data_IF_035028761714
#
_entry.id   IF_035028761714
#
_cell.length_a   1.000
_cell.length_b   1.000
_cell.length_c   1.000
_cell.angle_alpha   90.00
_cell.angle_beta   90.00
_cell.angle_gamma   90.00
#
_symmetry.space_group_name_H-M   'P 1'
#
loop_
_entity.id
_entity.type
_entity.pdbx_description
1 polymer ?
#
# COMPACT_ATOMS: atom_id res chain seq x y z
N UNK A 1 6.17 -27.70 -4.89
CA UNK A 1 6.38 -27.18 -3.60
C UNK A 1 6.81 -26.05 -3.45
N UNK A 2 6.40 -25.16 -4.72
CA UNK A 2 6.83 -23.93 -4.74
C UNK A 2 5.79 -22.97 -4.60
N UNK A 3 4.13 -23.60 -4.69
CA UNK A 3 3.41 -22.01 -5.11
C UNK A 3 2.78 -21.60 -2.95
N UNK A 4 2.90 -22.00 -2.32
CA UNK A 4 2.49 -22.34 -1.23
C UNK A 4 3.13 -20.83 -0.05
N UNK A 5 4.82 -20.94 -0.23
CA UNK A 5 5.43 -19.74 0.26
C UNK A 5 5.39 -18.38 -0.39
N UNK A 6 4.86 -18.59 -1.96
CA UNK A 6 4.46 -17.36 -2.48
C UNK A 6 2.77 -16.34 -1.45
N UNK A 7 2.23 -16.76 -1.18
CA UNK A 7 1.28 -16.75 -0.54
C UNK A 7 1.55 -15.93 0.81
N UNK A 8 2.49 -16.75 1.15
CA UNK A 8 2.47 -16.14 2.67
C UNK A 8 3.28 -14.50 2.74
N UNK A 9 4.10 -14.58 1.49
CA UNK A 9 4.94 -13.06 0.97
C UNK A 9 4.25 -11.99 0.69
N UNK A 10 3.24 -12.13 0.48
CA UNK A 10 1.96 -11.28 -0.21
C UNK A 10 1.40 -10.99 0.74
N UNK A 11 0.89 -11.17 2.04
CA UNK A 11 0.52 -11.26 3.43
C UNK A 11 1.38 -10.08 4.10
N UNK A 12 2.61 -10.41 4.61
CA UNK A 12 3.76 -9.22 4.93
C UNK A 12 3.92 -8.11 4.58
N UNK A 13 3.22 -7.84 2.87
CA UNK A 13 4.38 -6.55 2.55
C UNK A 13 4.02 -5.28 3.07
N UNK A 14 2.77 -5.22 3.73
CA UNK A 14 2.24 -3.90 4.25
C UNK A 14 2.54 -3.85 5.73
N UNK A 15 3.48 -3.85 6.87
CA UNK A 15 3.48 -3.47 7.61
C UNK A 15 5.26 -3.51 8.68
N UNK A 16 6.46 -3.12 7.71
CA UNK A 16 7.36 -3.38 8.53
C UNK A 16 8.06 -1.69 8.39
N UNK A 17 7.68 -0.78 8.72
CA UNK A 17 7.88 0.48 8.53
C UNK A 17 7.65 1.24 9.83
N UNK A 18 7.07 0.37 11.30
CA UNK A 18 6.32 1.16 12.02
C UNK A 18 6.84 1.42 13.37
N UNK A 19 8.54 1.75 13.39
CA UNK A 19 9.22 2.50 14.46
C UNK A 19 10.31 3.10 13.17
N UNK A 20 10.38 3.77 12.39
CA UNK A 20 11.99 4.26 11.91
C UNK A 20 12.54 5.33 12.57
N UNK A 21 11.79 6.19 12.67
CA UNK A 21 12.48 7.95 13.16
C UNK A 21 12.71 8.16 14.45
N UNK A 22 11.98 7.50 15.49
CA UNK A 22 12.33 7.53 16.79
C UNK A 22 13.41 7.02 17.13
N UNK A 23 14.49 6.25 17.43
CA UNK A 23 15.15 5.25 17.61
C UNK A 23 16.76 5.15 16.32
N UNK A 24 16.32 5.56 15.40
CA UNK A 24 17.77 6.22 14.19
C UNK A 24 17.98 7.62 14.00
N UNK A 25 17.15 8.62 14.74
CA UNK A 25 17.33 10.02 14.51
C UNK A 25 18.12 10.64 16.01
N UNK A 26 18.25 9.38 16.97
CA UNK A 26 18.78 9.91 18.32
C UNK A 26 20.32 10.48 17.67
N UNK A 27 20.89 9.63 16.61
CA UNK A 27 22.05 10.34 16.26
C UNK A 27 22.24 11.52 15.31
N UNK A 28 21.34 12.01 14.67
CA UNK A 28 20.96 12.98 13.61
C UNK A 28 19.84 13.79 14.20
N UNK A 29 20.02 14.55 15.19
CA UNK A 29 19.24 15.62 15.46
C UNK A 29 19.17 16.80 15.09
N UNK A 30 20.57 17.21 14.27
CA UNK A 30 20.50 18.08 13.17
C UNK A 30 19.63 18.33 11.47
N UNK A 31 19.18 17.11 11.39
CA UNK A 31 18.42 17.05 10.09
C UNK A 31 16.96 17.43 9.90
N UNK A 32 15.95 17.14 10.89
CA UNK A 32 14.86 17.04 10.97
C UNK A 32 14.29 17.41 12.26
N UNK A 33 13.21 18.60 12.17
CA UNK A 33 12.50 19.07 13.01
C UNK A 33 11.25 17.74 13.49
N UNK A 34 10.69 17.69 14.58
CA UNK A 34 9.84 16.77 15.45
C UNK A 34 8.16 16.49 14.56
N UNK A 35 8.03 17.65 13.52
CA UNK A 35 7.16 17.48 12.73
C UNK A 35 7.38 17.29 12.01
N UNK A 36 8.21 17.21 11.17
CA UNK A 36 8.97 16.54 9.78
C UNK A 36 8.83 15.34 9.95
N UNK A 37 9.27 14.82 11.32
CA UNK A 37 9.81 13.00 11.59
C UNK A 37 8.33 12.83 11.77
N UNK A 38 7.33 13.82 12.22
CA UNK A 38 5.91 12.92 12.57
C UNK A 38 4.92 12.65 11.33
N UNK A 39 5.30 13.73 10.63
CA UNK A 39 4.33 13.66 9.30
C UNK A 39 5.20 12.72 8.10
N UNK A 40 6.10 12.61 8.37
CA UNK A 40 6.87 11.36 7.37
C UNK A 40 6.45 9.89 7.97
N UNK A 41 6.52 9.68 9.04
CA UNK A 41 6.17 8.90 10.23
C UNK A 41 4.22 8.36 10.01
N UNK A 42 3.79 9.22 9.79
CA UNK A 42 2.14 9.19 9.61
C UNK A 42 1.73 8.85 8.47
N UNK A 43 2.46 9.98 7.27
CA UNK A 43 2.24 9.30 6.19
C UNK A 43 2.59 8.16 5.58
N UNK A 44 3.85 7.46 5.78
CA UNK A 44 3.71 6.56 5.74
C UNK A 44 3.22 5.05 6.85
N UNK A 45 3.05 5.32 7.67
CA UNK A 45 1.50 4.55 8.59
C UNK A 45 0.29 4.47 7.71
N UNK A 46 -0.68 5.56 7.04
CA UNK A 46 -1.28 5.87 6.06
C UNK A 46 -1.18 4.86 4.74
N UNK A 47 0.13 5.06 4.42
CA UNK A 47 0.71 4.53 2.79
C UNK A 47 0.28 2.85 3.15
N UNK A 48 0.96 2.46 4.11
CA UNK A 48 1.44 1.30 4.63
C UNK A 48 0.06 0.43 5.31
N UNK A 49 -1.33 0.89 5.66
CA UNK A 49 -2.36 0.84 6.06
C UNK A 49 -2.94 0.31 3.77
N UNK A 50 -3.26 1.83 3.44
CA UNK A 50 -3.97 1.20 1.63
C UNK A 50 -3.08 0.53 1.52
N UNK A 51 -2.08 -0.24 1.44
CA UNK A 51 -0.93 -1.46 0.60
C UNK A 51 -1.51 -2.35 1.08
N UNK A 52 -1.59 -2.11 2.69
CA UNK A 52 -2.56 -4.13 3.18
C UNK A 52 -3.89 -3.86 2.97
N UNK A 53 -4.71 -3.11 2.35
CA UNK A 53 -6.04 -2.48 2.06
C UNK A 53 -5.96 -3.15 0.76
N UNK A 54 -5.19 -2.90 -0.34
CA UNK A 54 -4.77 -3.16 -1.90
C UNK A 54 -4.52 -4.82 -1.79
N UNK A 55 -4.12 -5.29 -0.92
CA UNK A 55 -3.42 -6.75 -1.09
C UNK A 55 -4.77 -7.20 -0.53
N UNK A 56 -5.05 -6.96 0.84
CA UNK A 56 -6.18 -7.79 0.56
C UNK A 56 -7.69 -7.51 -0.38
N UNK A 57 -7.57 -6.37 -1.15
CA UNK A 57 -8.43 -6.58 -2.04
C UNK A 57 -8.32 -7.38 -3.04
N UNK A 58 -6.78 -7.43 -3.51
CA UNK A 58 -6.43 -8.14 -4.34
C UNK A 58 -6.77 -9.77 -4.19
N UNK A 59 -6.13 -10.25 -3.17
CA UNK A 59 -6.13 -11.62 -2.62
C UNK A 59 -7.95 -12.01 -2.60
N UNK A 60 -8.80 -10.73 -2.17
CA UNK A 60 -10.36 -10.99 -2.22
C UNK A 60 -10.84 -11.29 -3.54
N UNK A 61 -10.65 -10.82 -4.58
CA UNK A 61 -11.15 -10.71 -5.78
C UNK A 61 -10.43 -11.77 -6.69
N UNK A 62 -8.88 -12.10 -6.24
CA UNK A 62 -8.16 -13.56 -7.19
C UNK A 62 -9.13 -14.66 -6.42
N UNK A 63 -9.66 -14.77 -4.95
CA UNK A 63 -10.13 -16.02 -5.15
C UNK A 63 -11.65 -16.54 -5.30
N UNK A 64 -12.24 -15.50 -6.01
CA UNK A 64 -13.83 -15.15 -6.75
C UNK A 64 -13.30 -16.08 -8.37
N UNK A 65 -12.45 -15.96 -8.89
CA UNK A 65 -12.07 -16.53 -10.52
C UNK A 65 -13.21 -17.63 -10.80
N UNK A 66 -13.21 -18.66 -10.12
CA UNK A 66 -14.12 -19.79 -10.20
C UNK A 66 -15.59 -19.48 -9.92
N UNK A 67 -15.84 -18.27 -9.18
CA UNK A 67 -17.37 -18.01 -9.63
C UNK A 67 -17.96 -17.15 -10.51
N UNK A 68 -19.32 -18.04 -11.18
CA UNK A 68 -20.10 -17.56 -12.00
C UNK A 68 -21.32 -17.01 -11.70
N UNK A 69 -21.89 -15.66 -12.62
CA UNK A 69 -23.07 -14.93 -12.34
C UNK A 69 -24.24 -15.65 -12.03
N UNK A 70 -24.59 -15.17 -10.80
CA UNK A 70 -26.17 -14.95 -10.25
C UNK A 70 -26.45 -14.63 -9.38
N UNK A 71 -27.29 -14.01 -8.91
CA UNK A 71 -27.47 -12.77 -8.21
C UNK A 71 -26.61 -13.21 -6.02
N UNK A 72 -26.34 -11.74 -5.51
CA UNK A 72 -25.73 -12.19 -4.65
C UNK A 72 -25.09 -13.34 -3.89
N UNK A 73 -24.20 -14.21 -4.34
CA UNK A 73 -23.32 -15.32 -3.80
C UNK A 73 -22.56 -14.77 -2.43
N UNK A 74 -22.31 -16.13 -1.10
CA UNK A 74 -21.30 -16.12 -0.67
C UNK A 74 -20.12 -15.95 -1.36
N UNK A 75 -19.35 -14.96 -1.20
CA UNK A 75 -18.20 -14.92 -1.56
C UNK A 75 -17.37 -15.67 -1.42
N UNK A 76 -16.22 -16.45 -2.20
CA UNK A 76 -15.02 -17.93 -1.31
C UNK A 76 -14.18 -16.76 -0.34
N UNK A 77 -14.06 -17.08 0.41
CA UNK A 77 -12.83 -16.92 1.27
C UNK A 77 -11.34 -16.90 1.00
N UNK A 78 -10.69 -16.13 1.01
CA UNK A 78 -8.90 -16.08 0.40
C UNK A 78 -8.51 -16.91 1.34
N UNK A 79 -7.55 -18.14 1.29
CA UNK A 79 -6.67 -18.67 2.16
C UNK A 79 -5.74 -17.35 3.33
N UNK A 80 -5.91 -16.78 3.30
CA UNK A 80 -5.15 -15.52 3.81
C UNK A 80 -5.80 -15.28 5.92
N UNK A 81 -5.03 -15.19 6.59
CA UNK A 81 -5.49 -15.34 8.27
C UNK A 81 -6.22 -14.07 8.16
N UNK A 82 -5.99 -13.00 7.69
CA UNK A 82 -6.59 -11.40 7.80
C UNK A 82 -8.14 -11.52 7.45
N UNK A 83 -8.31 -12.97 6.87
CA UNK A 83 -9.98 -12.72 6.25
C UNK A 83 -10.32 -13.89 7.59
N UNK A 84 -9.62 -14.48 8.41
CA UNK A 84 -10.74 -15.43 9.36
C UNK A 84 -11.41 -15.58 10.23
N UNK A 85 -12.09 -14.10 10.01
CA UNK A 85 -13.12 -13.49 10.86
C UNK A 85 -14.11 -12.40 10.06
N UNK A 86 -13.43 -11.67 9.30
CA UNK A 86 -14.26 -11.48 8.18
C UNK A 86 -15.30 -12.37 7.19
N UNK A 87 -16.36 -11.49 7.02
CA UNK A 87 -17.52 -11.98 5.57
C UNK A 87 -17.44 -11.32 4.85
N UNK A 88 -17.43 -12.44 3.61
CA UNK A 88 -17.64 -11.61 2.19
C UNK A 88 -18.55 -12.30 1.75
N UNK A 89 -19.22 -10.79 0.55
CA UNK A 89 -20.21 -11.01 -0.11
C UNK A 89 -19.83 -10.44 -1.49
N UNK A 90 -20.66 -10.88 -2.63
CA UNK A 90 -20.36 -10.39 -3.58
C UNK A 90 -21.87 -10.35 -4.45
N UNK A 91 -21.79 -9.40 -5.65
CA UNK A 91 -22.87 -9.16 -6.30
C UNK A 91 -22.12 -8.43 -7.41
N UNK A 92 -22.42 -9.76 -8.64
CA UNK A 92 -22.07 -9.30 -10.01
C UNK A 92 -22.90 -8.20 -10.94
N UNK A 93 -22.46 -7.36 -11.49
CA UNK A 93 -23.71 -6.53 -12.28
C UNK A 93 -24.62 -7.47 -13.39
N UNK A 94 -25.43 -6.61 -13.30
CA UNK A 94 -26.40 -7.33 -14.78
C UNK A 94 -25.51 -7.80 -15.79
N UNK A 95 -24.65 -7.29 -16.59
CA UNK A 95 -24.22 -6.92 -17.61
C UNK A 95 -22.59 -7.76 -17.30
N UNK A 96 -22.68 -8.65 -16.09
CA UNK A 96 -21.47 -9.31 -16.06
C UNK A 96 -21.44 -10.04 -17.15
N UNK A 97 -19.97 -10.94 -17.88
CA UNK A 97 -19.16 -11.95 -18.30
C UNK A 97 -18.56 -12.02 -17.98
N UNK A 98 -18.49 -13.86 -18.10
CA UNK A 98 -17.00 -14.29 -17.95
C UNK A 98 -15.79 -13.50 -18.71
N UNK A 99 -15.86 -13.01 -19.72
CA UNK A 99 -14.68 -12.40 -20.60
C UNK A 99 -14.52 -10.79 -19.95
N UNK A 100 -15.77 -10.29 -19.16
CA UNK A 100 -15.67 -9.40 -18.67
C UNK A 100 -16.01 -8.96 -17.36
N UNK A 101 -15.49 -9.28 -16.15
CA UNK A 101 -16.00 -9.39 -14.98
C UNK A 101 -16.25 -8.59 -14.41
N UNK A 102 -17.24 -8.32 -13.61
CA UNK A 102 -17.58 -6.92 -13.21
C UNK A 102 -18.60 -6.79 -11.82
N UNK A 103 -18.38 -5.77 -10.90
CA UNK A 103 -19.23 -6.21 -9.96
C UNK A 103 -18.91 -5.30 -8.63
N UNK A 104 -19.41 -5.99 -7.32
CA UNK A 104 -19.00 -5.26 -6.15
C UNK A 104 -18.83 -6.20 -5.00
N UNK A 105 -17.59 -6.47 -4.48
CA UNK A 105 -17.03 -7.19 -3.74
C UNK A 105 -17.23 -6.57 -2.16
N UNK A 106 -17.96 -7.18 -1.26
CA UNK A 106 -17.32 -6.41 0.19
C UNK A 106 -16.78 -7.25 1.50
N UNK A 107 -15.73 -7.08 2.00
CA UNK A 107 -14.88 -7.13 3.21
C UNK A 107 -15.77 -6.82 4.31
N UNK A 108 -16.04 -7.49 5.18
CA UNK A 108 -16.85 -6.76 6.44
C UNK A 108 -16.31 -7.22 7.72
N UNK A 109 -15.52 -6.89 8.23
CA UNK A 109 -14.79 -7.35 9.78
C UNK A 109 -15.94 -7.38 11.04
N UNK A 110 -16.97 -6.63 10.90
CA UNK A 110 -18.08 -6.65 11.49
C UNK A 110 -17.62 -6.07 12.86
N UNK A 111 -17.55 -5.45 13.85
CA UNK A 111 -17.41 -4.87 15.35
C UNK A 111 -15.52 -4.92 15.77
N UNK A 112 -15.49 -5.85 15.16
CA UNK A 112 -13.98 -6.67 15.79
C UNK A 112 -13.53 -7.67 14.96
N UNK A 113 -12.30 -7.91 14.09
CA UNK A 113 -11.92 -8.83 13.46
C UNK A 113 -10.39 -8.74 14.12
N UNK A 114 -10.07 -9.70 14.94
CA UNK A 114 -8.36 -10.02 15.07
C UNK A 114 -7.73 -10.87 14.45
N UNK A 115 -6.66 -10.42 13.95
CA UNK A 115 -5.92 -11.06 12.94
C UNK A 115 -4.44 -10.76 12.28
N UNK A 116 -3.57 -11.59 12.57
CA UNK A 116 -1.61 -11.29 12.46
C UNK A 116 -1.25 -10.19 13.56
N UNK A 117 -2.38 -9.68 14.53
CA UNK A 117 -1.44 -8.70 15.88
C UNK A 117 -2.62 -7.28 15.26
N UNK A 118 -3.43 -7.28 14.38
CA UNK A 118 -4.02 -6.32 14.18
C UNK A 118 -5.73 -6.01 14.23
N UNK A 119 -6.45 -5.52 15.04
CA UNK A 119 -8.10 -5.82 14.88
C UNK A 119 -8.45 -4.59 14.21
N UNK A 120 -8.90 -5.00 13.14
CA UNK A 120 -10.16 -4.75 12.26
C UNK A 120 -11.52 -4.08 12.66
N UNK A 121 -12.18 -3.68 12.31
CA UNK A 121 -13.53 -3.31 12.16
C UNK A 121 -14.13 -2.39 11.13
N UNK A 122 -15.58 -2.23 10.67
CA UNK A 122 -16.03 -2.01 9.43
C UNK A 122 -15.80 -2.56 8.09
N UNK A 123 -15.45 -2.20 7.31
CA UNK A 123 -15.94 -2.70 5.66
C UNK A 123 -15.11 -1.83 4.62
N UNK A 124 -14.66 -2.79 3.64
CA UNK A 124 -13.88 -2.59 2.23
C UNK A 124 -14.73 -2.59 1.41
N UNK A 125 -15.92 -1.66 0.79
CA UNK A 125 -16.59 -2.18 -0.02
C UNK A 125 -15.54 -1.73 -1.33
N UNK A 126 -15.43 -3.00 -2.53
CA UNK A 126 -14.97 -2.97 -3.92
C UNK A 126 -15.69 -2.92 -4.95
N UNK A 127 -15.59 -2.10 -5.62
CA UNK A 127 -16.03 -1.99 -7.37
C UNK A 127 -14.75 -2.25 -7.93
N UNK A 128 -15.42 -3.68 -9.16
CA UNK A 128 -14.23 -3.95 -9.97
C UNK A 128 -15.03 -4.57 -11.08
N UNK A 129 -14.04 -3.97 -12.57
CA UNK A 129 -14.28 -4.26 -13.61
C UNK A 129 -13.40 -4.56 -14.64
N UNK A 130 -13.19 -5.85 -15.58
CA UNK A 130 -12.77 -6.15 -16.51
C UNK A 130 -11.62 -7.14 -15.78
N UNK A 131 -11.43 -8.20 -16.53
CA UNK A 131 -9.85 -8.77 -16.25
C UNK A 131 -9.18 -7.62 -15.58
N UNK A 132 -8.18 -9.06 -14.01
CA UNK A 132 -7.43 -8.16 -13.75
C UNK A 132 -6.19 -8.01 -14.25
N UNK A 133 -5.64 -6.92 -14.59
CA UNK A 133 -4.29 -6.62 -15.15
C UNK A 133 -4.13 -6.47 -16.90
N UNK A 134 -5.50 -6.57 -17.57
CA UNK A 134 -6.41 -5.93 -18.49
C UNK A 134 -6.45 -4.61 -19.05
N UNK A 135 -5.54 -4.03 -19.89
CA UNK A 135 -5.71 -2.81 -19.98
C UNK A 135 -7.41 -2.44 -19.89
N UNK A 136 -7.76 -1.22 -19.43
CA UNK A 136 -8.40 -0.21 -18.70
C UNK A 136 -9.96 -1.01 -17.61
N UNK A 137 -9.60 -2.07 -17.52
CA UNK A 137 -9.56 -2.55 -16.26
C UNK A 137 -9.47 -2.37 -15.18
N UNK A 138 -10.40 -1.96 -13.66
CA UNK A 138 -9.77 -1.53 -13.05
C UNK A 138 -10.56 -1.75 -11.25
N UNK A 139 -10.05 -1.26 -10.46
CA UNK A 139 -10.60 -1.68 -9.27
C UNK A 139 -10.19 -0.24 -8.40
N UNK A 140 -11.57 -0.23 -7.50
CA UNK A 140 -11.94 0.71 -6.60
C UNK A 140 -12.31 0.49 -5.92
N UNK A 141 -12.21 1.49 -4.53
CA UNK A 141 -12.77 0.81 -3.33
C UNK A 141 -12.42 2.15 -2.14
N UNK A 142 -13.46 1.97 -1.44
CA UNK A 142 -14.18 2.87 -0.30
C UNK A 142 -14.07 2.42 1.43
N UNK A 143 -13.87 3.31 2.18
CA UNK A 143 -13.89 2.49 3.54
C UNK A 143 -15.20 3.05 4.36
N UNK A 144 -15.98 2.29 4.73
CA UNK A 144 -17.21 2.65 5.73
C UNK A 144 -16.92 1.90 7.00
N UNK A 145 -17.18 2.89 8.01
CA UNK A 145 -16.76 2.80 9.47
C UNK A 145 -15.35 2.43 9.58
N UNK A 146 -14.22 1.70 8.44
CA UNK A 146 -13.02 0.67 8.39
C UNK A 146 -12.25 1.10 9.60
N UNK A 147 -11.75 0.65 10.61
CA UNK A 147 -10.44 1.00 11.40
C UNK A 147 -9.17 -0.11 11.45
N UNK A 148 -8.48 0.25 11.94
CA UNK A 148 -7.38 -0.71 12.18
C UNK A 148 -6.62 -0.25 13.69
N UNK A 149 -6.51 -0.96 14.25
CA UNK A 149 -5.91 -1.13 15.64
C UNK A 149 -4.58 -1.86 15.84
N UNK A 150 -3.38 -1.66 15.81
CA UNK A 150 -2.20 -2.33 16.29
C UNK A 150 -2.46 -2.51 17.68
N UNK A 151 -2.46 -4.56 18.19
CA UNK A 151 -2.80 -5.03 19.01
C UNK A 151 -1.45 -4.31 20.25
N UNK A 152 -0.29 -4.41 19.42
CA UNK A 152 0.67 -3.92 20.62
C UNK A 152 0.58 -2.77 21.32
N UNK A 153 1.08 -1.81 19.68
CA UNK A 153 1.01 -0.55 20.30
C UNK A 153 -0.21 -0.06 20.84
N UNK A 154 -1.56 -0.33 20.43
CA UNK A 154 -2.72 0.02 20.83
C UNK A 154 -3.39 1.22 20.03
N UNK A 155 -2.44 1.81 18.89
CA UNK A 155 -3.16 2.63 17.60
C UNK A 155 -4.14 2.42 17.28
N UNK A 156 -5.09 2.95 17.46
CA UNK A 156 -6.30 2.77 16.22
C UNK A 156 -6.14 3.99 15.43
N UNK A 157 -6.77 3.65 14.13
CA UNK A 157 -6.67 4.59 13.14
C UNK A 157 -8.09 4.08 12.46
N UNK A 158 -8.59 5.28 11.88
CA UNK A 158 -9.64 4.96 11.00
C UNK A 158 -9.58 5.57 9.91
N UNK A 159 -9.97 5.14 8.75
CA UNK A 159 -9.34 5.25 7.45
C UNK A 159 -10.82 5.83 6.55
N UNK A 160 -10.95 7.09 5.59
CA UNK A 160 -11.90 7.27 5.17
C UNK A 160 -10.97 7.12 3.09
N UNK A 161 -11.82 8.14 2.15
CA UNK A 161 -11.40 8.19 0.98
C UNK A 161 -11.80 6.78 -0.04
N UNK A 162 -11.49 7.17 -1.40
CA UNK A 162 -11.86 6.43 -2.11
C UNK A 162 -10.83 6.13 -3.08
N UNK A 163 -10.15 4.62 -3.06
CA UNK A 163 -8.84 4.13 -3.77
C UNK A 163 -8.90 4.01 -4.85
N UNK A 164 -8.80 3.94 -6.05
CA UNK A 164 -8.68 3.54 -7.25
C UNK A 164 -7.84 3.19 -8.29
N UNK A 165 -7.46 2.08 -8.90
CA UNK A 165 -6.40 1.34 -9.56
C UNK A 165 -6.98 0.80 -10.95
N UNK A 166 -6.22 1.81 -12.14
CA UNK A 166 -6.79 1.74 -12.98
C UNK A 166 -5.94 1.03 -14.01
N UNK A 167 -5.76 -0.35 -14.70
CA UNK A 167 -4.53 -0.64 -16.09
C UNK A 167 -4.38 0.28 -17.32
N UNK A 168 -4.17 0.81 -17.57
CA UNK A 168 -3.42 2.15 -18.25
C UNK A 168 -2.99 1.53 -19.48
N UNK A 169 -2.11 0.75 -19.66
CA UNK A 169 -1.14 -0.23 -20.39
C UNK A 169 -1.43 -1.82 -19.79
N UNK A 170 -1.15 -2.77 -20.89
CA UNK A 170 -0.61 -4.19 -20.52
C UNK A 170 -0.37 -4.40 -21.50
N UNK A 171 1.05 -5.05 -21.56
CA UNK A 171 1.80 -5.16 -22.40
C UNK A 171 2.68 -7.04 -22.28
N UNK A 172 2.81 -7.66 -23.31
CA UNK A 172 3.27 -8.84 -22.96
C UNK A 172 4.89 -9.03 -23.94
N UNK A 173 5.78 -9.42 -23.15
CA UNK A 173 6.97 -9.42 -23.81
C UNK A 173 7.46 -10.97 -23.78
N UNK A 174 8.34 -11.58 -24.50
CA UNK A 174 8.76 -13.20 -24.34
C UNK A 174 8.97 -13.33 -23.23
N UNK A 175 9.80 -12.84 -22.24
CA UNK A 175 10.20 -13.34 -20.88
C UNK A 175 9.57 -12.93 -19.15
N UNK A 176 8.46 -11.69 -19.59
CA UNK A 176 7.57 -10.92 -18.81
C UNK A 176 6.19 -10.11 -19.42
N UNK A 177 5.63 -9.64 -18.60
CA UNK A 177 4.04 -9.00 -18.58
C UNK A 177 4.11 -7.92 -17.97
N UNK A 178 4.31 -6.82 -18.65
CA UNK A 178 4.15 -5.13 -18.03
C UNK A 178 3.31 -4.94 -18.14
N UNK A 179 2.56 -4.46 -16.57
CA UNK A 179 1.21 -3.74 -16.18
C UNK A 179 1.73 -2.16 -16.09
N UNK A 180 0.93 -1.56 -16.65
CA UNK A 180 0.65 0.31 -16.35
C UNK A 180 -0.29 0.04 -15.32
N UNK A 181 -0.35 0.88 -14.63
CA UNK A 181 -1.19 1.17 -13.49
C UNK A 181 -1.82 2.57 -13.20
N UNK A 182 -2.53 3.26 -13.49
CA UNK A 182 -2.99 4.86 -13.06
C UNK A 182 -3.41 4.58 -11.73
N UNK A 183 -2.64 4.71 -10.13
CA UNK A 183 -3.32 5.23 -8.81
C UNK A 183 -3.37 6.31 -8.34
N UNK A 184 -5.19 6.12 -7.59
CA UNK A 184 -5.12 7.53 -6.98
C UNK A 184 -5.66 7.34 -5.80
N UNK A 185 -6.22 8.38 -4.93
CA UNK A 185 -6.59 8.45 -3.57
C UNK A 185 -7.63 9.58 -3.30
N UNK A 186 -8.26 9.72 -3.23
CA UNK A 186 -9.73 10.97 -3.78
C UNK A 186 -10.17 10.87 -1.92
N UNK A 187 -10.19 12.22 -1.46
CA UNK A 187 -10.86 12.75 -0.40
C UNK A 187 -10.50 11.32 1.36
N UNK A 188 -8.64 11.47 0.95
CA UNK A 188 -8.11 10.49 1.78
C UNK A 188 -8.03 11.33 3.39
N UNK A 189 -8.17 10.16 4.32
CA UNK A 189 -8.41 10.63 5.41
C UNK A 189 -7.78 9.62 6.55
N UNK A 190 -6.71 10.02 6.94
CA UNK A 190 -6.51 9.34 8.27
C UNK A 190 -7.27 9.75 9.64
N UNK A 191 -8.00 9.32 10.55
CA UNK A 191 -7.91 10.02 12.12
C UNK A 191 -7.53 8.85 13.00
N UNK A 192 -6.70 9.42 14.22
CA UNK A 192 -6.20 8.72 15.01
C UNK A 192 -7.22 8.88 16.20
N UNK A 193 -7.08 7.80 17.37
CA UNK A 193 -7.86 7.71 18.29
C UNK A 193 -7.66 9.22 19.54
N UNK A 194 -7.18 10.48 19.15
CA UNK A 194 -6.92 11.23 19.89
C UNK A 194 -7.48 12.78 19.35
N UNK A 195 -8.49 11.99 18.13
CA UNK A 195 -9.08 12.91 17.34
C UNK A 195 -7.97 14.02 16.40
N UNK A 196 -7.08 13.51 16.12
CA UNK A 196 -6.11 14.26 15.32
C UNK A 196 -6.07 13.22 13.85
N UNK A 197 -6.19 13.93 12.79
CA UNK A 197 -6.11 13.46 11.76
C UNK A 197 -5.40 14.05 10.72
N UNK A 198 -5.01 13.07 9.51
CA UNK A 198 -4.30 13.89 8.04
C UNK A 198 -5.03 13.30 7.01
N UNK A 199 -5.03 14.57 6.30
CA UNK A 199 -5.43 14.01 4.98
C UNK A 199 -4.58 14.00 3.81
N UNK A 200 -4.83 12.53 3.21
CA UNK A 200 -4.24 12.67 1.89
C UNK A 200 -4.79 12.30 0.31
N UNK A 201 -4.58 13.20 -0.28
CA UNK A 201 -4.62 12.30 -1.82
C UNK A 201 -3.52 12.08 -2.61
N UNK A 202 -3.54 11.05 -3.56
CA UNK A 202 -2.28 10.33 -4.11
C UNK A 202 -2.74 10.35 -5.59
N UNK A 203 -1.48 10.52 -6.30
CA UNK A 203 -1.72 10.43 -7.78
C UNK A 203 0.07 9.81 -8.12
N UNK A 204 -0.68 8.55 -8.56
CA UNK A 204 0.84 7.68 -8.76
C UNK A 204 0.60 6.87 -10.14
N UNK A 205 1.70 6.58 -10.96
CA UNK A 205 1.94 5.10 -11.54
C UNK A 205 2.47 4.53 -10.90
N UNK A 206 1.88 2.91 -11.22
CA UNK A 206 2.68 1.95 -11.07
C UNK A 206 2.98 1.42 -11.92
N UNK A 207 4.47 0.48 -12.75
CA UNK A 207 4.61 -0.72 -13.57
C UNK A 207 5.41 -1.47 -12.68
N UNK A 208 4.40 -2.60 -12.71
CA UNK A 208 4.75 -3.69 -12.96
C UNK A 208 5.37 -4.99 -13.68
N UNK A 209 6.27 -5.34 -13.59
CA UNK A 209 6.91 -6.52 -14.28
C UNK A 209 6.87 -7.88 -13.74
N UNK A 210 6.41 -8.72 -14.56
CA UNK A 210 5.88 -9.75 -13.80
C UNK A 210 6.61 -10.81 -14.95
N UNK A 211 7.70 -11.55 -14.14
CA UNK A 211 8.26 -12.54 -14.65
C UNK A 211 7.18 -14.12 -14.39
N UNK A 212 6.46 -14.44 -15.05
CA UNK A 212 5.53 -15.64 -15.14
C UNK A 212 6.05 -16.73 -14.69
N UNK A 213 7.13 -17.50 -15.19
CA UNK A 213 7.81 -18.40 -14.82
C UNK A 213 9.02 -18.37 -13.78
N UNK A 214 9.17 -17.06 -13.30
CA UNK A 214 10.00 -16.80 -12.08
C UNK A 214 9.66 -15.41 -11.37
N UNK A 215 8.39 -15.65 -10.52
CA UNK A 215 7.68 -14.31 -10.05
C UNK A 215 8.59 -13.68 -8.99
N UNK A 216 9.52 -14.48 -8.25
CA UNK A 216 10.72 -13.93 -7.30
C UNK A 216 11.72 -13.16 -8.15
N UNK A 217 11.30 -12.99 -9.55
CA UNK A 217 11.96 -11.19 -10.12
C UNK A 217 11.26 -10.27 -10.65
N UNK A 218 10.27 -10.41 -9.98
CA UNK A 218 9.28 -9.41 -9.95
C UNK A 218 9.55 -7.82 -9.57
N UNK A 219 9.52 -6.67 -10.67
CA UNK A 219 10.04 -5.61 -10.24
C UNK A 219 8.81 -4.81 -10.49
N UNK A 220 9.03 -3.38 -9.15
CA UNK A 220 8.13 -2.37 -9.36
C UNK A 220 8.58 -0.97 -9.96
N UNK A 221 8.27 -0.19 -10.32
CA UNK A 221 8.31 0.68 -10.58
C UNK A 221 7.18 2.44 -10.15
N UNK A 222 7.75 2.99 -9.56
CA UNK A 222 6.79 4.35 -8.60
C UNK A 222 6.90 5.26 -9.14
N UNK A 223 6.34 6.49 -9.55
CA UNK A 223 6.26 7.51 -9.98
C UNK A 223 4.92 8.37 -9.34
N UNK A 224 5.00 9.81 -9.41
CA UNK A 224 4.30 10.38 -9.05
C UNK A 224 4.02 11.35 -7.99
N UNK A 225 3.00 11.38 -7.17
CA UNK A 225 3.13 12.37 -5.71
C UNK A 225 1.52 12.22 -4.89
N UNK A 226 2.00 12.82 -3.57
CA UNK A 226 0.55 12.65 -3.03
C UNK A 226 1.18 14.11 -2.05
N UNK A 227 -0.23 14.74 -1.89
CA UNK A 227 0.10 16.09 -0.81
C UNK A 227 -1.56 16.14 0.12
N UNK A 228 -2.04 16.76 1.30
CA UNK A 228 -2.51 17.05 1.96
C UNK A 228 -2.29 17.79 3.17
N UNK A 229 -2.85 17.21 4.60
CA UNK A 229 -2.89 18.09 6.25
C UNK A 229 -2.33 16.88 6.84
N UNK A 230 -1.16 17.73 7.92
CA UNK A 230 -0.51 17.02 8.40
C UNK A 230 -1.85 17.21 9.88
N UNK A 231 -1.37 16.30 10.77
CA UNK A 231 -2.30 16.20 11.87
C UNK A 231 -2.22 17.29 12.62
N UNK A 232 -1.24 18.58 12.50
CA UNK A 232 -0.80 19.74 12.89
C UNK A 232 -1.62 20.83 12.31
N UNK A 233 -2.43 20.58 11.17
CA UNK A 233 -3.27 20.91 10.41
C UNK A 233 -2.38 22.32 9.25
N UNK A 234 -0.56 21.80 9.07
CA UNK A 234 0.19 22.01 8.00
C UNK A 234 -0.05 21.71 6.71
N UNK A 235 -0.18 22.42 5.69
CA UNK A 235 -0.28 21.26 4.11
C UNK A 235 1.48 20.54 4.27
N UNK A 236 1.01 19.63 3.48
CA UNK A 236 2.51 19.37 3.26
C UNK A 236 2.34 18.63 1.42
N UNK A 237 3.56 18.15 0.91
CA UNK A 237 2.98 17.51 -0.62
C UNK A 237 4.57 16.44 -0.54
N UNK A 238 4.79 15.53 -1.28
CA UNK A 238 5.62 14.68 -1.47
C UNK A 238 5.45 14.40 -3.02
N UNK A 239 6.99 14.17 -3.54
CA UNK A 239 6.91 14.13 -4.82
C UNK A 239 8.03 12.70 -5.45
N UNK A 240 8.00 11.80 -6.10
CA UNK A 240 8.93 11.17 -6.16
C UNK A 240 9.45 11.56 -7.81
N UNK A 241 10.78 11.99 -7.13
CA UNK A 241 11.59 13.23 -7.86
C UNK A 241 12.58 12.27 -9.17
N UNK A 242 12.61 10.71 -8.47
CA UNK A 242 13.34 9.68 -9.68
C UNK A 242 12.53 8.98 -9.11
N UNK A 243 11.98 8.24 -10.64
CA UNK A 243 11.17 6.70 -10.35
C UNK A 243 11.59 5.88 -8.72
N UNK A 244 10.93 4.89 -8.09
CA UNK A 244 10.86 4.30 -7.07
C UNK A 244 11.42 2.87 -7.91
N UNK A 245 12.27 2.11 -7.57
CA UNK A 245 12.42 0.87 -8.30
C UNK A 245 12.29 -0.02 -6.89
N UNK A 246 11.67 -1.09 -6.99
CA UNK A 246 11.26 -2.36 -5.79
C UNK A 246 12.17 -3.34 -7.11
N UNK A 247 12.72 -4.31 -6.34
CA UNK A 247 12.79 -5.94 -7.21
C UNK A 247 12.74 -6.59 -5.77
N UNK A 248 12.11 -7.74 -6.06
CA UNK A 248 11.69 -8.63 -4.95
C UNK A 248 12.49 -9.57 -4.54
N UNK A 249 13.48 -9.99 -5.44
CA UNK A 249 14.79 -9.94 -4.47
C UNK A 249 15.32 -9.76 -3.41
N UNK A 250 15.44 -8.35 -3.62
CA UNK A 250 15.96 -7.75 -2.12
C UNK A 250 15.25 -7.76 -0.84
N UNK A 251 13.70 -8.75 -0.92
CA UNK A 251 13.04 -8.99 0.38
C UNK A 251 14.08 -10.71 0.51
N UNK A 252 15.14 -11.07 0.37
CA UNK A 252 15.74 -12.58 0.44
C UNK A 252 16.90 -12.37 1.40
N UNK A 253 16.63 -13.50 2.22
CA UNK A 253 17.52 -14.13 3.27
C UNK A 253 18.00 -13.32 4.51
N UNK A 254 18.33 -12.24 5.31
CA UNK A 254 18.14 -11.87 6.52
C UNK A 254 17.64 -10.50 6.52
N UNK A 255 17.34 -9.86 5.10
CA UNK A 255 17.17 -8.20 4.56
C UNK A 255 15.39 -8.74 5.13
N UNK A 256 15.20 -8.34 5.82
CA UNK A 256 13.73 -7.97 6.18
C UNK A 256 12.75 -6.98 6.21
N UNK A 257 13.53 -5.76 5.45
CA UNK A 257 13.34 -4.41 5.48
C UNK A 257 12.59 -4.38 3.86
N UNK A 258 12.02 -3.98 3.28
CA UNK A 258 11.70 -3.94 1.92
C UNK A 258 11.30 -2.17 1.36
N UNK A 259 12.53 -1.91 1.36
CA UNK A 259 12.84 -0.51 0.39
C UNK A 259 12.92 -0.72 -0.99
N UNK A 260 12.46 0.37 -1.72
CA UNK A 260 13.28 0.76 -3.02
C UNK A 260 14.65 0.69 -3.28
N UNK A 261 15.10 0.07 -4.36
CA UNK A 261 16.36 -0.24 -4.19
C UNK A 261 17.16 0.99 -5.11
N UNK A 262 16.45 2.22 -5.96
CA UNK A 262 16.52 2.84 -6.58
C UNK A 262 15.38 4.03 -6.45
N UNK A 263 15.92 5.31 -6.16
CA UNK A 263 15.11 6.81 -6.73
C UNK A 263 15.21 7.41 -5.36
N UNK A 264 14.37 8.83 -5.78
CA UNK A 264 14.47 9.88 -4.86
C UNK A 264 12.98 10.18 -4.49
N UNK A 265 12.45 10.70 -3.77
CA UNK A 265 11.76 10.84 -2.79
C UNK A 265 11.42 12.82 -2.29
N UNK A 266 10.75 13.46 -2.54
CA UNK A 266 11.02 14.99 -2.10
C UNK A 266 9.53 15.01 -0.97
N UNK A 267 9.40 15.29 0.36
CA UNK A 267 8.68 15.82 0.95
C UNK A 267 9.15 17.36 1.58
N UNK A 268 8.05 18.05 1.54
CA UNK A 268 7.30 19.66 1.81
C UNK A 268 6.57 19.80 2.67
N UNK A 269 7.05 20.10 3.63
CA UNK A 269 5.95 20.62 4.99
C UNK A 269 5.99 21.93 5.45
N UNK A 270 4.08 22.40 4.81
CA UNK A 270 4.32 23.81 4.76
C UNK A 270 5.17 24.93 3.94
N UNK A 271 6.11 25.70 4.47
CA UNK A 271 7.18 26.50 3.54
C UNK A 271 8.25 25.96 4.29
N UNK A 272 8.57 24.70 5.24
CA UNK A 272 9.65 24.37 5.59
C UNK A 272 10.55 23.94 4.52
N UNK A 273 11.97 23.55 5.08
CA UNK A 273 12.83 23.21 3.32
C UNK A 273 12.51 21.38 3.17
N UNK A 274 12.81 21.61 1.98
CA UNK A 274 12.27 20.27 1.38
C UNK A 274 13.37 19.21 1.83
N UNK A 275 12.50 17.68 1.91
CA UNK A 275 13.21 16.66 2.95
C UNK A 275 13.39 15.64 1.61
N UNK A 276 14.95 15.45 1.31
CA UNK A 276 15.02 14.27 -0.06
C UNK A 276 14.90 12.84 0.81
N UNK A 277 14.77 12.19 0.57
CA UNK A 277 15.02 10.57 0.99
C UNK A 277 15.56 9.77 -0.47
N UNK A 278 16.78 9.80 -0.66
CA UNK A 278 17.56 9.08 -1.57
C UNK A 278 17.56 7.56 -1.49
N UNK A 279 16.79 6.75 -2.19
CA UNK A 279 17.36 5.15 -1.99
C UNK A 279 17.87 4.62 -2.75
N UNK A 280 19.27 5.26 -2.87
CA UNK A 280 20.50 4.70 -3.80
C UNK A 280 20.22 4.26 -5.34
N UNK A 281 21.30 3.79 -6.27
CA UNK A 281 21.49 3.40 -7.45
C UNK A 281 21.09 1.94 -7.97
N UNK A 282 20.80 1.09 -7.16
CA UNK A 282 19.90 -0.37 -7.33
C UNK A 282 20.38 -1.20 -7.19
N UNK A 283 21.09 -1.03 -5.58
CA UNK A 283 21.63 -2.21 -4.58
C UNK A 283 20.81 -2.48 -3.73
N UNK A 284 20.80 -3.75 -2.57
CA UNK A 284 19.70 -4.14 -2.32
C UNK A 284 20.04 -4.07 -0.84
N UNK A 285 20.30 -2.50 -0.74
CA UNK A 285 20.91 -1.43 0.53
C UNK A 285 19.69 -1.89 1.53
N UNK A 286 19.85 -2.40 2.97
CA UNK A 286 19.01 -1.90 4.31
C UNK A 286 18.96 -0.70 4.47
N UNK A 287 19.56 0.47 3.54
CA UNK A 287 19.90 2.13 4.34
C UNK A 287 19.30 2.42 3.11
N UNK A 288 19.14 4.13 2.99
CA UNK A 288 18.92 5.04 2.94
C UNK A 288 19.15 6.34 3.24
N UNK A 289 19.32 6.83 2.68
CA UNK A 289 19.92 8.67 3.39
C UNK A 289 19.08 9.66 2.99
N UNK A 290 18.67 10.59 4.23
CA UNK A 290 17.85 11.87 4.08
C UNK A 290 18.43 12.88 3.82
N UNK A 291 17.92 13.92 3.35
CA UNK A 291 18.73 15.50 3.63
C UNK A 291 17.98 16.23 3.76
N UNK A 292 17.96 17.36 4.19
CA UNK A 292 17.87 18.63 4.42
C UNK A 292 18.14 19.82 4.88
N UNK A 293 18.92 21.03 4.18
CA UNK A 293 19.25 22.23 4.38
C UNK A 293 20.84 21.81 4.05
N UNK A 294 21.09 20.96 3.07
CA UNK A 294 22.66 20.49 3.13
C UNK A 294 23.14 19.25 4.12
N UNK A 295 22.16 19.30 5.28
CA UNK A 295 22.71 18.03 6.14
C UNK A 295 22.12 17.30 5.68
N UNK A 296 22.91 15.74 5.86
CA UNK A 296 22.69 14.43 5.28
C UNK A 296 22.60 13.68 6.55
N UNK A 297 21.71 12.45 6.40
CA UNK A 297 21.99 11.47 7.41
C UNK A 297 21.78 9.96 6.60
N UNK A 298 22.66 8.69 7.49
CA UNK A 298 21.95 8.15 6.55
C UNK A 298 20.77 7.02 7.47
N UNK A 299 20.03 6.34 6.96
CA UNK A 299 18.96 5.78 7.50
C UNK A 299 18.84 4.08 7.76
N UNK A 300 19.12 3.78 8.35
CA UNK A 300 18.96 1.68 8.52
C UNK A 300 18.05 1.53 9.81
N UNK A 301 16.72 1.26 8.00
CA UNK A 301 15.26 0.51 9.14
C UNK A 301 15.89 -0.37 9.33
N UNK A 302 15.64 -1.21 10.73
CA UNK A 302 15.03 -2.07 11.64
C UNK A 302 13.46 -3.14 11.09
N UNK A 303 14.16 -4.45 10.63
CA UNK A 303 12.84 -4.76 10.57
C UNK A 303 12.49 -5.22 12.61
N UNK A 304 10.92 -5.12 12.22
CA UNK A 304 10.37 -5.49 13.29
C UNK A 304 9.82 -7.18 12.98
#
# INVERSE_FOLDING_TARGET
MGKSRFKKLVSVLASVLFLLLTSCLQKSEAALSSEDTQTANDQERYESYLYDADDMVDLALNAQKELTGKPAQKAKVPPDDRFSCAALSLAFAEDYSKDYPQGTLWIDFGDACNAKGKTRQGKISVEFRGNRFEKDSYIKYKFDKYAIQDVVNKVRVTLEGERQMIVTQAAKNPDYITVTMSVSLKDGKAAWGDNTFMTLAVQQVREWRHYAEHANYDQWKITGSSNGTTRRNKSFSSVIADPLLYDINCIRGDIRVYLPTQGKMNLTVGNDPTITFDFGSGACDPQFTISKNGVTAEVNPKAN
#
